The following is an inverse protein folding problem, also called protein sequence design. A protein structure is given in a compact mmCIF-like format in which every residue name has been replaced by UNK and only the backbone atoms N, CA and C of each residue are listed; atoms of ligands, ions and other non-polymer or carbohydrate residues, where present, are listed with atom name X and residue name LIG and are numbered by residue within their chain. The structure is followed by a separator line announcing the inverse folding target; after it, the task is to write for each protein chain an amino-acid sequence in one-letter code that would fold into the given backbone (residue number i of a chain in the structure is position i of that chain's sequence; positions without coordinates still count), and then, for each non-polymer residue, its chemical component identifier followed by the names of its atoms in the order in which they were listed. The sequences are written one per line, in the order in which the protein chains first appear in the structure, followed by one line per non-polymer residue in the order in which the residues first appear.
data_IF_356767108540
#
_entry.id   IF_356767108540
#
_cell.length_a   1.000
_cell.length_b   1.000
_cell.length_c   1.000
_cell.angle_alpha   90.00
_cell.angle_beta   90.00
_cell.angle_gamma   90.00
#
_symmetry.space_group_name_H-M   'P 1'
#
loop_
_entity.id
_entity.type
_entity.pdbx_description
1 polymer ?
#
# COMPACT_ATOMS: atom_id res chain seq x y z
N UNK A 1 -21.10 -2.46 -20.51
CA UNK A 1 -21.50 -1.18 -19.14
C UNK A 1 -20.83 -1.28 -18.21
N UNK A 2 -20.88 -3.13 -17.97
CA UNK A 2 -20.43 -3.27 -16.72
C UNK A 2 -19.09 -3.18 -16.33
N UNK A 3 -17.72 -2.84 -17.78
CA UNK A 3 -17.01 -2.77 -17.69
C UNK A 3 -16.19 -1.66 -17.12
N UNK A 4 -16.67 -0.72 -17.62
CA UNK A 4 -16.87 1.08 -17.54
C UNK A 4 -16.87 1.40 -16.14
N UNK A 5 -18.08 0.77 -15.49
CA UNK A 5 -18.76 0.96 -14.03
C UNK A 5 -17.00 0.54 -13.34
N UNK A 6 -16.93 -0.61 -13.28
CA UNK A 6 -16.02 -1.37 -12.63
C UNK A 6 -14.40 -0.99 -12.46
N UNK A 7 -14.31 0.12 -13.81
CA UNK A 7 -13.13 0.55 -14.16
C UNK A 7 -13.13 1.87 -13.31
N UNK A 8 -14.37 2.60 -13.46
CA UNK A 8 -14.37 3.63 -12.51
C UNK A 8 -14.21 3.89 -10.63
N UNK A 9 -15.25 2.28 -10.14
CA UNK A 9 -14.83 1.66 -9.02
C UNK A 9 -13.51 1.73 -8.55
N UNK A 10 -12.94 0.63 -9.47
CA UNK A 10 -11.50 0.98 -9.27
C UNK A 10 -10.33 1.88 -9.01
N UNK A 11 -10.77 2.91 -9.63
CA UNK A 11 -9.66 4.09 -9.98
C UNK A 11 -10.53 4.87 -8.57
N UNK A 12 -11.26 4.53 -7.92
CA UNK A 12 -11.72 5.46 -6.98
C UNK A 12 -11.38 4.68 -5.05
N UNK A 13 -10.90 3.05 -5.74
CA UNK A 13 -9.83 2.64 -4.42
C UNK A 13 -8.46 2.95 -4.94
N UNK A 14 -8.41 3.25 -6.03
CA UNK A 14 -7.05 3.86 -5.58
C UNK A 14 -5.90 5.27 -4.74
N UNK A 15 -4.85 4.97 -4.61
CA UNK A 15 -4.31 6.32 -3.63
C UNK A 15 -4.26 7.25 -4.76
N UNK A 16 -4.16 8.22 -3.81
CA UNK A 16 -4.04 9.93 -4.49
C UNK A 16 -2.38 9.97 -5.46
N UNK A 17 -1.70 9.25 -5.19
CA UNK A 17 -0.45 9.19 -5.84
C UNK A 17 -0.68 8.45 -6.90
N UNK A 18 -1.39 7.19 -6.82
CA UNK A 18 -1.18 6.47 -8.13
C UNK A 18 -2.56 6.94 -9.13
N UNK A 19 -3.52 8.00 -8.92
CA UNK A 19 -4.81 8.46 -9.27
C UNK A 19 -3.96 9.84 -10.16
N UNK A 20 -2.90 10.40 -9.70
CA UNK A 20 -2.27 11.47 -10.34
C UNK A 20 -1.67 10.81 -11.23
N UNK A 21 -0.62 9.76 -11.10
CA UNK A 21 0.41 9.17 -12.41
C UNK A 21 -0.84 8.44 -13.42
N UNK A 22 -2.33 8.14 -13.64
CA UNK A 22 -2.50 7.91 -14.26
C UNK A 22 -2.82 9.27 -15.33
N UNK A 23 -2.67 10.50 -15.24
CA UNK A 23 -2.95 11.63 -15.74
C UNK A 23 -4.25 11.32 -16.55
N UNK A 24 -5.26 11.19 -15.61
CA UNK A 24 -6.70 11.47 -16.16
C UNK A 24 -7.06 12.95 -16.82
N UNK A 25 -8.13 13.00 -17.71
CA UNK A 25 -8.52 13.89 -18.05
C UNK A 25 -9.36 15.23 -16.83
N UNK A 26 -9.12 16.31 -16.56
CA UNK A 26 -9.52 16.94 -15.31
C UNK A 26 -10.61 16.93 -15.02
N UNK A 27 -11.76 16.60 -15.40
CA UNK A 27 -13.73 16.69 -15.45
C UNK A 27 -13.20 14.92 -14.38
N UNK A 28 -12.55 13.72 -15.24
CA UNK A 28 -12.44 12.55 -14.57
C UNK A 28 -11.94 12.37 -13.11
N UNK A 29 -10.65 13.05 -12.97
CA UNK A 29 -9.99 13.34 -11.94
C UNK A 29 -10.54 13.73 -10.90
N UNK A 30 -11.49 14.50 -11.11
CA UNK A 30 -12.24 15.90 -9.89
C UNK A 30 -13.12 14.74 -9.35
N UNK A 31 -14.11 14.14 -10.49
CA UNK A 31 -14.98 13.08 -9.97
C UNK A 31 -14.76 12.08 -9.46
N UNK A 32 -13.40 11.33 -9.50
CA UNK A 32 -12.42 10.25 -8.62
C UNK A 32 -12.54 10.87 -7.87
N UNK A 33 -11.84 11.79 -7.38
CA UNK A 33 -11.61 12.43 -6.08
C UNK A 33 -12.44 12.93 -5.31
N UNK A 34 -13.51 13.48 -5.73
CA UNK A 34 -14.83 13.70 -5.01
C UNK A 34 -15.65 12.62 -4.23
N UNK A 35 -15.65 11.51 -5.42
CA UNK A 35 -16.19 10.07 -4.81
C UNK A 35 -14.86 9.56 -3.76
N UNK A 36 -14.68 9.28 -3.69
CA UNK A 36 -12.67 9.32 -2.46
C UNK A 36 -13.41 9.81 -1.33
N UNK A 37 -14.04 11.10 -1.24
CA UNK A 37 -14.66 11.93 -0.33
C UNK A 37 -15.79 11.30 0.41
N UNK A 38 -16.40 11.47 -0.47
CA UNK A 38 -17.91 11.17 -0.53
C UNK A 38 -18.46 9.64 1.10
N UNK A 39 -18.85 9.84 2.16
CA UNK A 39 -18.75 8.79 2.84
C UNK A 39 -20.61 8.41 2.88
N UNK A 40 -21.78 8.83 2.44
CA UNK A 40 -23.00 8.19 2.35
C UNK A 40 -22.87 7.64 0.65
N UNK A 41 -23.80 6.50 1.72
CA UNK A 41 -24.22 5.01 0.47
C UNK A 41 -24.67 5.95 -0.91
N UNK A 42 -25.71 6.88 -0.78
CA UNK A 42 -26.71 7.03 -1.73
C UNK A 42 -25.42 7.89 -2.79
N UNK A 43 -24.97 9.13 -2.16
CA UNK A 43 -24.35 10.19 -2.43
C UNK A 43 -23.42 9.35 -3.76
N UNK A 44 -22.48 8.51 -2.88
CA UNK A 44 -21.07 7.67 -3.41
C UNK A 44 -21.86 7.21 -5.10
N UNK A 45 -23.00 6.60 -4.74
CA UNK A 45 -23.63 5.44 -5.48
C UNK A 45 -23.88 6.31 -7.14
N UNK A 46 -24.10 7.55 -6.77
CA UNK A 46 -24.32 9.10 -7.91
C UNK A 46 -23.00 9.45 -8.44
N UNK A 47 -22.01 9.39 -7.46
CA UNK A 47 -21.32 9.95 -7.83
C UNK A 47 -20.22 8.84 -8.89
N UNK A 48 -20.50 7.41 -8.65
CA UNK A 48 -20.44 6.21 -9.67
C UNK A 48 -20.61 6.35 -10.31
N UNK A 49 -21.61 6.63 -10.62
CA UNK A 49 -22.84 6.27 -12.12
C UNK A 49 -22.54 7.73 -13.07
N UNK A 50 -22.09 8.54 -12.35
CA UNK A 50 -21.57 10.07 -12.76
C UNK A 50 -19.81 9.29 -13.25
N UNK A 51 -19.09 9.01 -12.90
CA UNK A 51 -18.10 8.47 -13.49
C UNK A 51 -17.97 7.41 -14.34
N UNK A 52 -19.08 6.54 -14.31
CA UNK A 52 -19.40 5.34 -15.45
C UNK A 52 -19.77 6.12 -16.63
N UNK A 53 -20.55 7.43 -17.05
CA UNK A 53 -20.90 8.41 -17.89
C UNK A 53 -19.26 8.95 -18.73
N UNK A 54 -18.70 9.49 -17.64
CA UNK A 54 -17.42 10.21 -18.14
C UNK A 54 -16.31 9.40 -18.86
N UNK A 55 -16.56 7.80 -17.88
CA UNK A 55 -15.71 7.11 -18.71
C UNK A 55 -15.93 6.57 -20.10
N UNK A 56 -17.30 6.94 -20.37
CA UNK A 56 -17.54 6.55 -22.00
C UNK A 56 -16.59 7.49 -23.08
N UNK A 57 -16.46 8.34 -22.49
CA UNK A 57 -15.45 9.36 -23.36
C UNK A 57 -14.06 9.39 -23.37
N UNK A 58 -13.44 8.77 -22.45
CA UNK A 58 -12.01 8.26 -22.23
C UNK A 58 -12.07 7.15 -23.12
N UNK A 59 -10.43 6.84 -23.39
CA UNK A 59 -9.66 5.69 -23.78
C UNK A 59 -9.96 5.00 -23.08
N UNK A 60 -10.17 3.80 -22.34
CA UNK A 60 -9.97 2.96 -21.29
C UNK A 60 -8.51 2.27 -21.20
N UNK A 61 -8.03 2.10 -22.10
CA UNK A 61 -6.91 1.07 -22.34
C UNK A 61 -5.78 1.34 -22.11
N UNK A 62 -4.74 2.53 -21.65
CA UNK A 62 -4.16 3.27 -21.11
C UNK A 62 -4.55 2.85 -19.49
N UNK A 63 -5.51 3.15 -19.13
CA UNK A 63 -5.95 3.19 -17.85
C UNK A 63 -5.64 1.37 -17.39
N UNK A 64 -6.65 0.70 -18.29
CA UNK A 64 -6.10 -0.56 -17.75
C UNK A 64 -5.14 -1.19 -17.53
N UNK A 65 -4.19 -0.79 -18.73
CA UNK A 65 -2.60 -1.08 -18.94
C UNK A 65 -2.17 -0.77 -17.62
N UNK A 66 -2.29 0.37 -16.84
CA UNK A 66 -1.48 0.75 -16.20
C UNK A 66 -1.97 -0.04 -14.73
N UNK A 67 -3.37 -0.29 -14.15
CA UNK A 67 -4.00 -1.08 -13.91
C UNK A 67 -3.69 -1.99 -13.43
N UNK A 68 -3.28 -3.28 -14.72
CA UNK A 68 -2.64 -4.50 -14.73
C UNK A 68 -1.49 -4.69 -14.32
N UNK A 69 -0.44 -3.11 -14.57
CA UNK A 69 1.28 -3.14 -14.10
C UNK A 69 1.17 -3.22 -12.80
N UNK A 70 0.47 -2.49 -12.68
CA UNK A 70 0.36 -2.64 -10.49
C UNK A 70 0.06 -3.66 -9.79
N UNK A 71 -1.13 -4.47 -10.65
CA UNK A 71 -1.18 -5.90 -10.26
C UNK A 71 -0.34 -6.82 -10.40
N UNK A 72 0.65 -6.62 -11.13
CA UNK A 72 1.69 -7.65 -11.13
C UNK A 72 2.05 -8.30 -10.20
N UNK A 73 2.53 -9.46 -9.88
CA UNK A 73 3.09 -9.96 -8.83
C UNK A 73 4.51 -9.51 -8.24
N UNK A 74 5.41 -9.04 -9.26
CA UNK A 74 6.79 -7.71 -8.95
C UNK A 74 6.76 -6.74 -8.17
N UNK A 75 5.30 -5.84 -8.52
CA UNK A 75 4.81 -5.05 -7.61
C UNK A 75 4.37 -4.91 -6.80
N UNK A 76 3.84 -6.11 -6.44
CA UNK A 76 3.31 -6.49 -5.46
C UNK A 76 4.71 -6.99 -4.17
N UNK A 77 5.44 -7.43 -4.67
CA UNK A 77 6.98 -8.15 -3.80
C UNK A 77 7.47 -6.73 -3.88
N UNK A 78 7.58 -5.27 -4.74
CA UNK A 78 8.63 -4.26 -4.47
C UNK A 78 7.64 -3.78 -3.30
N UNK A 79 6.85 -3.64 -2.94
CA UNK A 79 5.89 -2.78 -2.56
C UNK A 79 5.69 -3.62 -1.00
N UNK A 80 6.48 -5.23 -0.76
CA UNK A 80 6.24 -5.82 0.52
C UNK A 80 7.80 -5.08 1.03
N UNK A 81 8.10 -5.65 -0.34
CA UNK A 81 10.23 -5.02 0.39
C UNK A 81 10.44 -3.74 1.00
N UNK A 82 9.38 -2.73 0.16
CA UNK A 82 9.45 -1.46 0.67
C UNK A 82 8.89 -1.38 2.13
N UNK A 83 7.75 -1.96 2.38
CA UNK A 83 7.35 -1.98 3.54
C UNK A 83 7.78 -2.55 4.88
N UNK A 84 8.49 -4.08 4.51
CA UNK A 84 9.80 -4.22 5.36
C UNK A 84 10.81 -3.50 6.10
N UNK A 85 11.56 -2.46 4.99
CA UNK A 85 12.23 -1.81 5.23
C UNK A 85 11.86 -0.26 6.41
N UNK A 86 10.72 0.29 5.83
CA UNK A 86 10.03 0.99 6.04
C UNK A 86 9.82 0.62 8.00
N UNK A 87 9.28 -0.64 8.07
CA UNK A 87 9.00 -1.43 9.54
C UNK A 87 10.35 -1.44 9.88
N UNK A 88 11.44 -1.98 9.34
CA UNK A 88 12.72 -1.70 10.09
C UNK A 88 13.24 -1.08 10.98
N UNK A 89 12.98 0.32 10.06
CA UNK A 89 13.77 1.68 10.60
C UNK A 89 12.60 2.13 11.55
N UNK A 90 11.25 2.27 11.69
CA UNK A 90 10.56 2.62 12.76
C UNK A 90 10.57 1.63 13.85
N UNK A 91 10.83 0.42 13.67
CA UNK A 91 11.13 -0.32 15.38
C UNK A 91 12.64 -0.31 15.63
N UNK A 92 13.25 0.13 15.12
CA UNK A 92 14.33 0.58 15.72
C UNK A 92 14.36 1.86 16.27
N UNK A 93 13.53 3.06 15.80
CA UNK A 93 13.80 4.17 15.79
C UNK A 93 13.14 4.95 16.25
N UNK A 94 11.53 4.24 16.61
CA UNK A 94 10.19 4.81 17.25
C UNK A 94 9.69 4.36 18.19
N UNK A 95 9.56 4.65 19.72
CA UNK A 95 8.89 4.01 20.62
C UNK A 95 7.15 3.68 20.40
N UNK A 96 7.17 2.47 20.72
CA UNK A 96 5.41 2.48 20.23
C UNK A 96 5.82 1.34 18.95
N UNK A 97 6.22 1.42 18.09
CA UNK A 97 6.45 0.82 16.75
C UNK A 97 6.01 -0.37 16.54
N UNK A 98 6.98 -1.22 17.78
CA UNK A 98 6.91 -2.62 17.78
C UNK A 98 5.74 -3.25 18.09
N UNK A 99 4.83 -2.42 19.07
CA UNK A 99 3.96 -2.21 19.11
C UNK A 99 2.52 -2.15 18.33
N UNK A 100 2.73 -1.08 17.50
CA UNK A 100 1.46 -1.10 16.53
C UNK A 100 2.13 -2.30 15.86
N UNK A 101 2.97 -2.81 14.98
CA UNK A 101 3.39 -3.35 14.05
C UNK A 101 2.30 -4.50 14.63
N UNK A 102 2.92 -5.16 15.32
CA UNK A 102 1.80 -6.43 16.41
C UNK A 102 0.83 -6.80 16.64
N UNK A 103 -0.24 -5.32 16.54
CA UNK A 103 -1.77 -5.05 16.12
C UNK A 103 -2.22 -4.86 15.07
N UNK A 104 -1.01 -4.47 13.98
CA UNK A 104 -1.41 -4.46 12.36
C UNK A 104 -1.25 -5.60 11.82
N UNK A 105 -0.35 -6.52 12.64
CA UNK A 105 0.02 -7.94 11.97
C UNK A 105 -0.03 -8.81 13.29
N UNK A 106 -1.38 -9.24 13.35
CA UNK A 106 -1.42 -10.43 14.78
C UNK A 106 -0.63 -11.55 14.68
N UNK A 107 -0.12 -11.94 13.85
CA UNK A 107 1.00 -13.20 13.92
C UNK A 107 2.42 -12.97 13.99
N UNK A 108 2.88 -11.61 14.59
CA UNK A 108 4.42 -11.16 14.92
C UNK A 108 4.51 -11.81 15.99
N UNK A 109 5.40 -12.16 15.79
CA UNK A 109 6.45 -12.91 17.19
C UNK A 109 6.97 -11.41 18.21
N UNK A 110 6.57 -10.70 18.76
CA UNK A 110 6.92 -10.10 19.61
C UNK A 110 8.40 -10.08 20.07
N UNK A 111 8.14 -11.31 20.78
CA UNK A 111 9.48 -11.62 21.89
C UNK A 111 10.66 -11.85 20.53
N UNK A 112 10.80 -12.52 19.34
CA UNK A 112 11.74 -12.59 18.60
C UNK A 112 12.34 -11.20 18.09
N UNK A 113 11.15 -11.03 17.64
CA UNK A 113 11.44 -9.12 16.98
C UNK A 113 11.75 -8.18 17.92
N UNK A 114 11.50 -8.10 18.67
CA UNK A 114 12.19 -7.51 20.22
C UNK A 114 13.89 -7.95 20.18
N UNK A 115 14.04 -9.06 20.41
CA UNK A 115 15.30 -9.73 20.07
C UNK A 115 15.84 -9.35 19.08
N UNK A 116 15.90 -9.60 18.02
CA UNK A 116 16.16 -8.90 16.87
C UNK A 116 16.55 -6.99 16.70
N UNK A 117 15.41 -6.95 17.46
CA UNK A 117 16.07 -5.19 17.25
C UNK A 117 17.15 -5.31 18.73
N UNK A 118 17.16 -5.62 19.68
CA UNK A 118 17.99 -5.43 20.48
C UNK A 118 19.28 -5.44 20.49
N UNK A 119 19.62 -6.94 19.38
CA UNK A 119 20.61 -7.62 18.90
C UNK A 119 21.69 -6.29 17.82
N UNK A 120 19.95 -5.97 16.99
CA UNK A 120 20.92 -5.03 16.15
C UNK A 120 21.71 -3.53 17.22
N UNK A 121 20.74 -3.31 17.43
CA UNK A 121 21.30 -2.53 18.77
C UNK A 121 22.71 -2.30 18.96
N UNK A 122 22.86 -3.58 19.73
CA UNK A 122 24.14 -3.76 20.04
C UNK A 122 25.48 -4.29 19.04
N UNK A 123 25.23 -4.53 18.32
CA UNK A 123 25.91 -4.91 16.58
C UNK A 123 26.50 -3.60 16.82
N UNK A 124 25.35 -2.33 16.10
CA UNK A 124 25.89 -0.98 16.12
C UNK A 124 26.84 -0.37 16.80
N UNK A 125 26.59 -0.66 18.03
CA UNK A 125 27.24 0.03 19.11
C UNK A 125 28.87 -0.32 19.21
N UNK A 126 29.00 -1.99 18.55
CA UNK A 126 30.43 -2.59 18.88
C UNK A 126 31.11 -2.42 17.66
N UNK A 127 30.26 -1.36 16.47
CA UNK A 127 30.72 -1.56 15.24
C UNK A 127 30.80 -2.96 14.63
N UNK A 128 30.08 -3.95 14.92
CA UNK A 128 29.94 -5.40 14.79
C UNK A 128 29.48 -5.25 13.38
N UNK A 129 29.46 -6.78 12.44
CA UNK A 129 28.76 -6.85 10.95
C UNK A 129 27.16 -6.98 11.38
N UNK A 130 26.31 -6.18 10.50
CA UNK A 130 25.23 -6.32 10.57
C UNK A 130 24.14 -7.26 10.32
N UNK A 131 24.56 -8.30 11.03
CA UNK A 131 23.67 -9.84 10.78
C UNK A 131 22.70 -9.66 11.59
N UNK A 132 22.16 -8.86 12.85
CA UNK A 132 20.93 -8.87 13.00
C UNK A 132 19.74 -8.44 12.37
N UNK A 133 20.52 -7.29 12.05
CA UNK A 133 20.01 -5.75 11.01
C UNK A 133 18.95 -6.67 9.76
N UNK A 134 19.94 -7.58 9.30
CA UNK A 134 19.69 -8.34 8.33
C UNK A 134 18.54 -9.32 8.40
N UNK A 135 18.68 -9.86 9.41
CA UNK A 135 17.49 -10.91 10.10
C UNK A 135 16.20 -10.33 10.35
N UNK A 136 16.21 -9.08 10.38
CA UNK A 136 15.11 -8.28 10.92
C UNK A 136 14.04 -8.01 9.70
N UNK A 137 15.26 -7.79 9.02
CA UNK A 137 14.66 -7.40 7.51
C UNK A 137 13.94 -8.90 6.76
N UNK A 138 14.44 -9.79 7.09
CA UNK A 138 13.92 -10.94 6.85
C UNK A 138 12.99 -11.36 7.32
N UNK A 139 12.93 -11.06 8.59
CA UNK A 139 11.63 -11.61 9.50
C UNK A 139 10.42 -10.93 9.61
N UNK A 140 10.80 -9.39 8.40
CA UNK A 140 9.26 -8.07 8.78
C UNK A 140 8.77 -9.14 7.28
N UNK A 141 9.67 -8.97 6.25
CA UNK A 141 9.75 -9.60 4.83
C UNK A 141 8.90 -10.58 4.60
N UNK A 142 9.03 -11.79 5.58
CA UNK A 142 8.17 -13.36 5.50
C UNK A 142 6.97 -12.96 6.00
N UNK A 143 6.83 -12.07 7.16
CA UNK A 143 5.52 -11.37 8.14
C UNK A 143 4.73 -11.28 7.48
N UNK A 144 4.96 -9.79 7.04
CA UNK A 144 4.24 -9.50 5.76
C UNK A 144 4.05 -10.10 4.40
N UNK A 145 4.52 -10.91 4.03
CA UNK A 145 4.39 -12.21 3.16
C UNK A 145 2.99 -12.61 3.49
N UNK A 146 2.85 -13.46 4.67
CA UNK A 146 1.97 -14.31 5.08
C UNK A 146 1.01 -13.44 5.48
N UNK A 147 0.74 -12.10 5.51
CA UNK A 147 -0.49 -11.01 6.00
C UNK A 147 -1.03 -10.72 4.47
N UNK A 148 -0.52 -10.80 3.77
CA UNK A 148 -1.08 -10.62 1.98
C UNK A 148 -2.27 -11.31 1.52
#
# INVERSE_FOLDING_TARGET
MHALQQLGEALVGLSSVRLQALELPDKLFEAVSEAQRLTQREARRRQLQFIGRLMREVDPAPIEAQLARWREPGNAEKARVAAAERWRERVLHEVGALDRLCEQVPRADRTRLAALVARTTEERAHGSPPHAYRELFRELNALLRLAE
#
